data_IF_976468975686
#
_entry.id   IF_976468975686
#
_cell.length_a   1.000
_cell.length_b   1.000
_cell.length_c   1.000
_cell.angle_alpha   90.00
_cell.angle_beta   90.00
_cell.angle_gamma   90.00
#
_symmetry.space_group_name_H-M   'P 1'
#
loop_
_entity.id
_entity.type
_entity.pdbx_description
1 polymer ?
#
# COMPACT_ATOMS: atom_id res chain seq x y z
N UNK A 1 7.96 4.28 14.12
CA UNK A 1 7.62 3.67 15.07
C UNK A 1 6.92 5.07 14.99
N UNK A 2 6.12 4.95 16.05
CA UNK A 2 4.77 6.12 15.42
C UNK A 2 4.86 7.24 17.03
N UNK A 3 5.50 8.58 16.77
CA UNK A 3 5.36 9.07 17.48
C UNK A 3 4.88 9.91 17.94
N UNK A 4 3.76 9.38 18.85
CA UNK A 4 2.72 10.11 19.17
C UNK A 4 2.39 12.02 19.74
N UNK A 5 3.48 12.34 19.99
CA UNK A 5 3.86 13.40 19.90
C UNK A 5 3.76 14.52 18.81
N UNK A 6 3.44 13.63 17.48
CA UNK A 6 2.66 14.34 16.54
C UNK A 6 1.06 14.01 15.96
N UNK A 7 0.73 15.53 16.01
CA UNK A 7 -0.95 15.90 16.12
C UNK A 7 -1.51 15.00 15.50
N UNK A 8 -1.08 14.83 13.76
CA UNK A 8 -1.70 13.89 13.02
C UNK A 8 -1.56 12.55 13.48
N UNK A 9 -0.87 12.01 13.98
CA UNK A 9 -0.40 10.24 14.32
C UNK A 9 -1.26 10.35 15.89
N UNK A 10 -1.30 11.81 16.34
CA UNK A 10 -2.33 11.16 17.93
C UNK A 10 -4.02 10.82 17.06
N UNK A 11 -3.97 12.15 16.14
CA UNK A 11 -5.67 11.96 15.63
C UNK A 11 -6.08 10.59 15.18
N UNK A 12 -5.32 10.02 14.34
CA UNK A 12 -5.47 9.19 13.36
C UNK A 12 -5.74 7.91 14.08
N UNK A 13 -5.12 7.65 15.35
CA UNK A 13 -5.15 6.40 16.51
C UNK A 13 -6.53 6.68 17.77
N UNK A 14 -6.76 7.70 17.83
CA UNK A 14 -8.38 8.34 18.20
C UNK A 14 -9.13 7.71 17.32
N UNK A 15 -9.11 8.59 15.85
CA UNK A 15 -9.95 8.65 15.01
C UNK A 15 -10.28 6.45 14.46
N UNK A 16 -8.87 5.98 14.34
CA UNK A 16 -9.27 4.67 14.24
C UNK A 16 -10.33 3.72 15.36
N UNK A 17 -9.51 4.35 16.91
CA UNK A 17 -10.43 3.64 17.77
C UNK A 17 -11.85 3.90 17.55
N UNK A 18 -12.70 5.16 17.68
CA UNK A 18 -14.14 5.61 17.23
C UNK A 18 -14.34 4.71 16.28
N UNK A 19 -13.51 4.72 15.41
CA UNK A 19 -14.25 4.16 13.79
C UNK A 19 -14.56 2.72 13.96
N UNK A 20 -13.50 2.06 14.98
CA UNK A 20 -13.61 0.71 15.82
C UNK A 20 -15.01 0.32 16.16
N UNK A 21 -15.17 1.58 17.68
CA UNK A 21 -16.42 1.27 18.38
C UNK A 21 -17.64 1.62 17.63
N UNK A 22 -17.62 2.20 16.50
CA UNK A 22 -18.83 2.14 15.62
C UNK A 22 -18.98 1.43 14.54
N UNK A 23 -17.80 0.94 14.09
CA UNK A 23 -17.79 -0.39 13.29
C UNK A 23 -18.66 -1.77 14.04
N UNK A 24 -17.95 -1.96 15.50
CA UNK A 24 -18.61 -2.68 16.31
C UNK A 24 -20.24 -2.70 16.65
N UNK A 25 -20.55 -1.21 16.90
CA UNK A 25 -22.35 -0.94 16.76
C UNK A 25 -22.63 -0.90 15.67
N UNK A 26 -22.06 -0.93 14.24
CA UNK A 26 -23.12 -1.31 13.02
C UNK A 26 -23.13 -2.27 12.83
N UNK A 27 -21.79 -3.29 12.51
CA UNK A 27 -22.00 -4.80 12.32
C UNK A 27 -22.05 -5.68 13.36
N UNK A 28 -22.71 -4.97 14.61
CA UNK A 28 -22.81 -6.04 15.39
C UNK A 28 -21.51 -6.94 16.09
N UNK A 29 -20.52 -7.33 15.52
CA UNK A 29 -19.24 -7.79 15.82
C UNK A 29 -17.95 -6.91 15.74
N UNK A 30 -17.62 -7.54 17.31
CA UNK A 30 -16.42 -6.66 17.80
C UNK A 30 -15.56 -6.91 16.79
N UNK A 31 -14.97 -8.19 16.08
CA UNK A 31 -13.66 -8.30 15.11
C UNK A 31 -14.58 -7.10 13.95
N UNK A 32 -15.40 -7.31 13.36
CA UNK A 32 -15.71 -6.44 12.17
C UNK A 32 -15.46 -5.19 12.69
N UNK A 33 -15.79 -4.58 13.99
CA UNK A 33 -15.38 -3.24 14.53
C UNK A 33 -13.77 -2.69 14.08
N UNK A 34 -13.01 -3.80 14.88
CA UNK A 34 -11.43 -4.25 14.53
C UNK A 34 -10.48 -3.79 13.60
N UNK A 35 -11.14 -5.13 12.44
CA UNK A 35 -11.19 -4.59 11.29
C UNK A 35 -11.32 -3.14 10.43
N UNK A 36 -12.35 -2.58 10.93
CA UNK A 36 -12.73 -1.59 10.13
C UNK A 36 -11.77 -0.10 10.67
N UNK A 37 -11.81 0.20 12.03
CA UNK A 37 -10.81 0.73 12.24
C UNK A 37 -9.08 0.55 11.74
N UNK A 38 -8.42 -0.68 11.97
CA UNK A 38 -7.64 -0.94 11.49
C UNK A 38 -7.00 -1.07 9.77
N UNK A 39 -8.31 -0.90 9.41
CA UNK A 39 -8.15 -0.53 7.74
C UNK A 39 -8.51 1.49 7.66
N UNK A 40 -8.92 2.04 8.34
CA UNK A 40 -8.64 3.07 8.78
C UNK A 40 -7.34 3.52 8.92
N UNK A 41 -7.02 3.02 9.94
CA UNK A 41 -5.55 3.05 10.47
C UNK A 41 -4.32 3.21 9.49
N UNK A 42 -4.60 1.54 8.68
CA UNK A 42 -3.71 1.23 7.43
C UNK A 42 -3.44 2.42 6.16
N UNK A 43 -5.09 2.82 5.90
CA UNK A 43 -4.79 3.81 4.96
C UNK A 43 -4.27 4.71 4.93
N UNK A 44 -4.27 5.37 6.20
CA UNK A 44 -3.87 6.64 6.39
C UNK A 44 -2.31 6.27 6.69
N UNK A 45 -1.53 5.05 7.28
CA UNK A 45 -0.22 4.69 6.83
C UNK A 45 0.11 4.41 5.67
N UNK A 46 -0.32 3.88 5.25
CA UNK A 46 -0.61 3.54 3.19
C UNK A 46 -0.48 4.87 2.74
N UNK A 47 -1.51 6.19 3.10
CA UNK A 47 -1.15 7.33 2.51
C UNK A 47 -0.01 8.10 2.46
N UNK A 48 0.72 7.90 3.71
CA UNK A 48 1.63 8.79 4.18
C UNK A 48 3.05 8.06 3.35
N UNK A 49 3.02 6.80 3.08
CA UNK A 49 4.20 6.22 2.27
C UNK A 49 4.16 6.91 0.86
N UNK A 50 2.98 6.94 0.32
CA UNK A 50 2.77 7.83 -0.81
C UNK A 50 2.96 9.25 -1.32
N UNK A 51 2.53 10.00 -0.34
CA UNK A 51 2.42 11.59 0.51
C UNK A 51 3.30 11.84 1.07
N UNK A 52 4.79 11.40 1.58
CA UNK A 52 4.85 11.77 2.74
C UNK A 52 4.79 13.27 3.25
N UNK A 53 4.82 13.92 2.17
CA UNK A 53 5.17 15.82 2.33
C UNK A 53 3.80 16.66 2.96
N UNK A 54 2.55 15.45 2.60
CA UNK A 54 1.57 16.52 3.41
C UNK A 54 0.57 15.57 4.15
N UNK A 55 0.74 15.78 5.28
CA UNK A 55 0.13 15.09 6.81
C UNK A 55 -1.56 15.16 6.37
N UNK A 56 -1.83 15.76 6.08
CA UNK A 56 -3.35 16.18 5.98
C UNK A 56 -3.89 15.28 4.97
N UNK A 57 -3.30 14.70 3.78
CA UNK A 57 -3.44 14.28 2.66
C UNK A 57 -3.84 12.66 3.21
N UNK A 58 -2.85 12.02 4.26
CA UNK A 58 -3.20 10.67 4.62
C UNK A 58 -4.44 11.09 5.75
N UNK A 59 -4.91 11.84 6.31
CA UNK A 59 -6.11 12.25 7.36
C UNK A 59 -7.32 12.22 6.44
N UNK A 60 -7.30 12.71 5.25
CA UNK A 60 -8.41 12.99 4.24
C UNK A 60 -8.73 11.35 3.98
N UNK A 61 -7.52 10.43 3.65
CA UNK A 61 -7.72 9.23 2.72
C UNK A 61 -8.38 8.86 4.03
N UNK A 62 -7.84 8.24 5.50
CA UNK A 62 -8.42 7.91 6.63
C UNK A 62 -9.77 8.22 6.88
N UNK A 63 -9.93 9.27 6.69
CA UNK A 63 -11.78 9.76 6.26
C UNK A 63 -12.57 9.38 5.14
N UNK A 64 -11.92 9.47 3.88
CA UNK A 64 -12.49 8.61 2.88
C UNK A 64 -12.80 7.07 3.22
N UNK A 65 -11.80 6.42 3.26
CA UNK A 65 -11.90 5.47 4.06
C UNK A 65 -13.12 4.70 4.77
N UNK A 66 -13.40 5.45 5.59
CA UNK A 66 -14.87 5.69 6.36
C UNK A 66 -16.34 5.02 5.60
N UNK A 67 -15.85 5.03 4.09
CA UNK A 67 -17.09 4.56 3.50
C UNK A 67 -17.16 3.11 3.17
N UNK A 68 -15.96 2.49 3.85
CA UNK A 68 -16.29 0.76 4.25
C UNK A 68 -17.02 0.86 5.44
N UNK A 69 -17.94 1.52 5.97
CA UNK A 69 -18.83 1.08 7.48
C UNK A 69 -19.61 0.81 6.69
N UNK A 70 -20.17 1.05 5.56
CA UNK A 70 -21.29 0.63 4.52
C UNK A 70 -21.42 -0.23 3.74
N UNK A 71 -20.29 -1.29 3.71
CA UNK A 71 -19.91 -2.16 2.79
C UNK A 71 -19.45 -3.81 3.63
N UNK A 72 -20.10 -4.81 3.61
CA UNK A 72 -20.24 -5.45 5.28
C UNK A 72 -19.30 -6.66 4.60
N UNK A 73 -18.52 -6.33 3.50
CA UNK A 73 -16.74 -7.69 2.78
C UNK A 73 -15.98 -7.60 4.27
N UNK A 74 -15.17 -8.84 4.38
CA UNK A 74 -14.04 -8.59 5.13
C UNK A 74 -12.86 -7.57 4.46
N UNK A 75 -12.60 -6.95 5.70
CA UNK A 75 -11.39 -6.34 4.88
C UNK A 75 -9.62 -7.19 4.95
N UNK A 76 -8.94 -6.85 4.82
CA UNK A 76 -7.81 -7.83 3.98
C UNK A 76 -6.81 -7.13 4.50
N UNK A 77 -6.91 -6.92 6.10
CA UNK A 77 -5.92 -6.52 6.40
C UNK A 77 -4.54 -6.65 6.76
N UNK A 78 -4.28 -8.09 6.40
CA UNK A 78 -2.70 -8.97 6.28
C UNK A 78 -2.21 -8.20 4.48
N UNK A 79 -2.58 -7.98 3.82
CA UNK A 79 -2.32 -7.83 2.35
C UNK A 79 -2.08 -6.35 2.28
N UNK A 80 -3.30 -5.65 3.43
CA UNK A 80 -2.25 -4.09 3.24
C UNK A 80 -1.21 -3.71 3.77
N UNK A 81 -1.05 -5.20 5.49
CA UNK A 81 -0.07 -4.40 6.07
C UNK A 81 1.50 -4.51 5.12
N UNK A 82 0.83 -5.99 4.27
CA UNK A 82 2.19 -6.28 3.56
C UNK A 82 2.42 -5.86 2.75
N UNK A 83 1.42 -4.82 1.87
CA UNK A 83 1.62 -3.70 0.95
C UNK A 83 2.74 -2.49 1.41
N UNK A 84 1.92 -2.27 2.58
CA UNK A 84 2.87 -1.12 3.58
C UNK A 84 3.85 -1.04 3.77
N UNK A 85 4.25 -2.67 4.17
CA UNK A 85 6.20 -3.13 4.72
C UNK A 85 7.29 -3.24 3.05
N UNK A 86 6.01 -3.65 2.07
CA UNK A 86 6.39 -3.87 1.07
C UNK A 86 7.10 -2.04 0.50
N UNK A 87 6.55 -1.19 0.89
CA UNK A 87 6.40 0.14 -0.14
C UNK A 87 7.74 0.45 0.65
N UNK A 88 7.50 0.72 2.14
CA UNK A 88 8.44 1.01 3.13
C UNK A 88 9.69 0.86 2.76
N UNK A 89 10.05 -0.71 2.24
CA UNK A 89 11.35 -1.07 1.93
C UNK A 89 11.65 -0.63 0.66
N UNK A 90 11.09 -0.16 -0.07
CA UNK A 90 11.30 0.79 -1.46
C UNK A 90 11.58 2.29 -1.33
N UNK A 91 10.57 3.03 -0.51
CA UNK A 91 10.87 4.50 -0.06
C UNK A 91 11.49 4.46 0.76
N UNK A 92 12.56 3.84 1.13
CA UNK A 92 13.58 4.08 2.51
C UNK A 92 13.02 5.85 3.30
N UNK A 93 12.12 6.01 3.87
CA UNK A 93 11.69 7.10 4.37
C UNK A 93 11.93 7.20 5.65
N UNK A 94 12.12 5.72 6.62
CA UNK A 94 12.87 5.82 8.01
C UNK A 94 14.47 6.09 7.39
N UNK A 95 15.36 6.58 6.42
CA UNK A 95 16.10 7.48 6.48
C UNK A 95 17.33 6.01 6.43
N UNK A 96 17.26 5.07 7.18
CA UNK A 96 17.70 3.86 7.16
C UNK A 96 17.93 2.52 6.42
N UNK A 97 18.99 2.58 5.66
CA UNK A 97 19.15 1.41 4.82
C UNK A 97 18.04 0.25 5.25
N UNK A 98 17.79 -0.53 4.80
CA UNK A 98 16.73 -1.43 4.64
C UNK A 98 17.58 -2.66 5.26
N UNK A 99 17.47 -3.33 6.04
CA UNK A 99 17.71 -4.26 6.89
C UNK A 99 17.90 -5.86 6.12
N UNK A 100 18.78 -6.73 6.26
CA UNK A 100 18.57 -7.92 6.04
C UNK A 100 17.06 -8.90 6.78
N UNK A 101 16.97 -8.46 7.60
CA UNK A 101 15.94 -8.49 8.50
C UNK A 101 14.50 -8.10 7.52
N UNK A 102 14.40 -7.00 7.32
CA UNK A 102 13.17 -6.43 7.03
C UNK A 102 13.10 -6.98 5.46
N UNK A 103 13.97 -7.25 4.42
CA UNK A 103 13.87 -7.90 3.60
C UNK A 103 13.23 -9.82 3.89
N UNK A 104 13.82 -10.51 4.78
CA UNK A 104 13.17 -11.57 5.30
C UNK A 104 11.82 -11.79 5.52
N UNK A 105 11.64 -10.31 6.41
CA UNK A 105 10.29 -10.14 6.68
C UNK A 105 9.24 -10.13 5.79
N UNK A 106 9.89 -9.29 5.31
CA UNK A 106 8.71 -8.69 3.66
C UNK A 106 8.76 -10.37 2.91
N UNK A 107 9.57 -11.11 2.70
CA UNK A 107 9.46 -12.19 2.17
C UNK A 107 8.48 -13.32 2.68
N UNK A 108 9.16 -13.77 4.12
CA UNK A 108 8.03 -13.96 4.77
C UNK A 108 6.73 -14.01 4.85
N UNK A 109 6.68 -12.73 4.73
CA UNK A 109 4.87 -12.64 4.65
C UNK A 109 4.15 -12.64 3.56
N UNK A 110 5.43 -12.08 2.31
CA UNK A 110 4.87 -12.16 0.92
C UNK A 110 4.41 -13.91 0.55
N UNK A 111 5.41 -14.90 1.27
CA UNK A 111 5.73 -16.32 1.09
C UNK A 111 4.73 -17.17 1.83
N UNK A 112 4.15 -16.26 2.79
CA UNK A 112 3.05 -16.84 3.67
C UNK A 112 1.47 -16.43 2.90
N UNK A 113 0.93 -15.04 2.46
CA UNK A 113 -0.06 -14.64 1.99
C UNK A 113 0.28 -15.18 0.71
N UNK A 114 1.18 -15.85 -0.18
CA UNK A 114 1.19 -16.65 -1.35
C UNK A 114 0.65 -17.72 -1.25
N UNK A 115 1.24 -18.58 -0.05
CA UNK A 115 0.46 -19.62 0.22
C UNK A 115 -0.93 -20.22 0.67
N UNK A 116 -1.91 -18.51 1.61
CA UNK A 116 -2.88 -18.75 2.00
C UNK A 116 -3.77 -18.32 0.88
N UNK A 117 -3.45 -17.57 -0.03
CA UNK A 117 -4.23 -16.68 -0.91
C UNK A 117 -4.06 -17.96 -2.39
N UNK A 118 -3.26 -19.27 -2.37
CA UNK A 118 -3.46 -19.99 -3.33
C UNK A 118 -2.65 -19.06 -4.76
N UNK A 119 -2.03 -17.76 -4.34
CA UNK A 119 -1.52 -17.02 -5.53
C UNK A 119 -0.08 -16.72 -5.07
N UNK A 120 0.26 -16.98 -6.06
CA UNK A 120 2.01 -16.50 -6.76
C UNK A 120 2.08 -15.40 -7.12
N UNK A 121 0.89 -14.30 -7.38
CA UNK A 121 1.16 -13.07 -7.69
C UNK A 121 1.41 -11.56 -6.45
N UNK A 122 2.21 -11.96 -5.13
CA UNK A 122 2.39 -11.69 -4.00
C UNK A 122 4.03 -11.54 -4.02
N UNK A 123 4.18 -12.86 -4.51
CA UNK A 123 6.13 -13.02 -5.23
C UNK A 123 6.16 -11.97 -6.17
N UNK A 124 5.68 -11.88 -7.06
CA UNK A 124 5.58 -11.14 -8.58
C UNK A 124 6.05 -9.19 -7.61
N UNK A 125 4.89 -8.87 -6.92
CA UNK A 125 4.88 -7.88 -6.65
C UNK A 125 6.44 -7.67 -5.39
N UNK A 126 6.57 -8.54 -5.00
CA UNK A 126 7.99 -8.37 -4.05
C UNK A 126 9.13 -8.50 -5.09
N UNK A 127 9.09 -9.42 -5.83
CA UNK A 127 10.63 -9.45 -6.95
C UNK A 127 10.57 -8.21 -7.69
N UNK A 128 9.01 -7.47 -8.20
CA UNK A 128 9.36 -6.29 -8.73
C UNK A 128 10.14 -4.94 -7.55
N UNK A 129 9.39 -4.99 -6.21
CA UNK A 129 10.03 -4.49 -5.09
C UNK A 129 11.23 -4.59 -5.19
N UNK A 130 11.92 -5.97 -5.08
CA UNK A 130 13.93 -6.15 -4.81
C UNK A 130 14.26 -5.52 -5.98
N UNK A 131 13.87 -5.46 -7.39
CA UNK A 131 14.31 -5.03 -8.52
C UNK A 131 14.53 -3.14 -8.41
N UNK A 132 13.68 -2.76 -7.97
CA UNK A 132 13.64 -1.42 -7.74
C UNK A 132 14.43 -0.30 -6.41
N UNK A 133 14.21 -1.45 -5.42
CA UNK A 133 15.55 -1.65 -4.38
C UNK A 133 16.72 -1.88 -5.19
N UNK A 134 17.23 -2.80 -5.89
CA UNK A 134 18.32 -2.64 -6.68
C UNK A 134 19.10 -1.36 -7.34
N UNK A 135 18.16 -1.01 -8.22
CA UNK A 135 18.25 -0.18 -8.92
C UNK A 135 18.88 1.31 -8.32
N UNK A 136 18.69 0.96 -7.08
CA UNK A 136 19.22 2.79 -6.29
C UNK A 136 20.54 2.35 -5.32
N UNK A 137 20.92 0.86 -5.35
CA UNK A 137 21.82 0.79 -4.28
C UNK A 137 23.00 -0.71 -4.86
N UNK A 138 24.36 -0.63 -4.80
CA UNK A 138 24.76 -2.14 -5.21
C UNK A 138 24.39 -3.38 -4.54
N UNK A 139 24.09 -4.02 -5.83
CA UNK A 139 23.95 -5.40 -5.60
C UNK A 139 24.53 -5.98 -4.57
N UNK A 140 24.08 -6.28 -3.55
CA UNK A 140 24.94 -6.81 -2.74
C UNK A 140 24.51 -9.04 -2.34
N UNK A 141 25.76 -9.51 -1.90
CA UNK A 141 25.34 -11.12 -2.23
C UNK A 141 23.81 -12.00 -1.76
N UNK A 142 23.42 -10.76 -0.75
CA UNK A 142 22.46 -11.02 0.22
C UNK A 142 21.14 -10.72 -1.06
N UNK A 143 21.33 -9.95 -1.45
CA UNK A 143 19.70 -9.24 -2.33
C UNK A 143 20.06 -10.59 -3.32
N UNK A 144 20.73 -10.65 -4.12
CA UNK A 144 20.85 -11.60 -4.97
C UNK A 144 20.67 -12.82 -4.53
N UNK A 145 21.04 -13.29 -3.53
CA UNK A 145 20.30 -15.01 -2.89
C UNK A 145 18.61 -14.57 -2.05
N UNK A 146 18.04 -13.75 -2.30
CA UNK A 146 16.65 -13.38 -1.29
C UNK A 146 16.00 -13.44 -2.94
N UNK A 147 16.34 -12.52 -3.76
CA UNK A 147 15.86 -12.62 -5.11
C UNK A 147 16.08 -13.80 -5.62
N UNK A 148 16.89 -15.02 -6.35
CA UNK A 148 16.99 -16.42 -6.42
C UNK A 148 15.99 -17.13 -5.47
N UNK A 149 15.68 -17.04 -4.27
CA UNK A 149 14.78 -17.76 -3.40
C UNK A 149 13.59 -17.48 -4.10
N UNK A 150 13.14 -16.14 -3.96
CA UNK A 150 11.89 -15.33 -4.32
C UNK A 150 11.27 -16.09 -5.83
N UNK A 151 12.75 -15.97 -6.71
CA UNK A 151 12.43 -16.33 -7.99
C UNK A 151 12.03 -17.75 -8.19
N UNK A 152 13.02 -18.79 -6.97
CA UNK A 152 12.49 -20.43 -7.40
C UNK A 152 11.08 -20.77 -6.49
N UNK A 153 10.72 -19.82 -5.50
CA UNK A 153 9.26 -20.00 -5.34
C UNK A 153 8.19 -19.74 -5.83
N UNK A 154 8.14 -18.61 -6.75
CA UNK A 154 7.77 -17.98 -7.51
C UNK A 154 7.41 -19.13 -8.68
N UNK A 155 8.15 -19.71 -9.98
CA UNK A 155 8.62 -20.21 -10.62
C UNK A 155 7.72 -21.76 -10.07
N UNK A 156 7.81 -21.81 -9.04
CA UNK A 156 7.72 -23.62 -8.57
C UNK A 156 6.20 -23.40 -8.18
N UNK A 157 5.48 -22.43 -7.65
CA UNK A 157 4.10 -22.02 -6.70
C UNK A 157 3.59 -22.12 -8.46
N UNK A 158 4.24 -21.75 -9.65
CA UNK A 158 3.11 -20.88 -10.84
C UNK A 158 3.19 -22.14 -12.00
N UNK A 159 4.52 -23.25 -11.60
CA UNK A 159 3.93 -24.64 -12.58
C UNK A 159 3.76 -25.78 -11.79
N UNK A 160 4.25 -25.67 -10.73
CA UNK A 160 3.97 -26.80 -9.74
C UNK A 160 2.16 -27.33 -8.94
N UNK A 161 1.89 -26.13 -8.71
CA UNK A 161 0.47 -25.25 -7.81
C UNK A 161 -0.20 -24.79 -8.65
N UNK A 162 0.11 -24.32 -9.62
CA UNK A 162 -0.87 -23.72 -10.57
C UNK A 162 -1.74 -22.51 -9.44
N UNK A 163 -0.58 -21.94 -8.59
CA UNK A 163 -1.12 -21.08 -8.21
C UNK A 163 -1.05 -19.12 -8.62
N UNK A 164 -1.10 -19.32 -10.04
CA UNK A 164 -1.11 -18.37 -10.80
C UNK A 164 -2.60 -18.24 -11.68
N UNK A 165 -3.57 -17.72 -11.20
CA UNK A 165 -4.64 -17.67 -11.70
C UNK A 165 -4.94 -16.11 -12.75
N UNK A 166 -5.04 -16.31 -13.62
CA UNK A 166 -5.78 -14.44 -14.30
C UNK A 166 -7.16 -14.38 -14.66
N UNK A 167 -7.63 -13.09 -13.30
CA UNK A 167 -9.07 -13.03 -13.84
C UNK A 167 -9.58 -12.55 -15.35
N UNK A 168 -10.34 -12.97 -15.64
CA UNK A 168 -10.77 -12.78 -17.17
C UNK A 168 -11.61 -11.00 -17.09
N UNK A 169 -11.32 -10.76 -17.85
CA UNK A 169 -12.25 -9.15 -18.45
C UNK A 169 -13.51 -9.49 -18.21
N UNK A 170 -14.03 -10.71 -18.59
CA UNK A 170 -15.57 -10.73 -18.31
C UNK A 170 -16.02 -11.16 -17.06
N UNK A 171 -15.13 -11.20 -15.87
CA UNK A 171 -15.24 -11.17 -14.54
C UNK A 171 -15.27 -9.87 -14.12
N UNK A 172 -14.69 -8.97 -14.66
CA UNK A 172 -14.69 -7.45 -13.82
C UNK A 172 -15.78 -6.87 -13.65
N UNK A 173 -15.88 -6.42 -12.27
CA UNK A 173 -17.03 -5.54 -12.25
C UNK A 173 -17.35 -4.54 -12.41
N UNK A 174 -18.20 -3.28 -13.08
CA UNK A 174 -17.84 -1.52 -13.27
C UNK A 174 -16.78 -0.70 -11.98
N UNK A 175 -16.87 -1.28 -10.72
CA UNK A 175 -16.51 -0.34 -10.15
C UNK A 175 -14.52 -1.20 -10.55
N UNK A 176 -14.44 -2.28 -10.49
CA UNK A 176 -12.87 -2.77 -10.13
C UNK A 176 -12.53 -1.74 -12.03
N UNK A 177 -13.22 -2.08 -13.01
CA UNK A 177 -12.67 -1.09 -14.01
C UNK A 177 -12.17 0.53 -13.92
N UNK A 178 -13.21 0.91 -13.27
CA UNK A 178 -13.12 2.65 -12.66
C UNK A 178 -11.92 2.69 -11.67
N UNK A 179 -11.63 1.65 -10.83
CA UNK A 179 -10.66 1.58 -9.79
C UNK A 179 -9.32 1.19 -10.79
N UNK A 180 -9.33 0.80 -11.51
CA UNK A 180 -8.35 0.16 -12.70
C UNK A 180 -7.71 1.58 -13.58
N UNK A 181 -8.52 2.38 -13.97
CA UNK A 181 -8.62 3.72 -14.83
C UNK A 181 -7.96 4.47 -13.89
N UNK A 182 -8.33 4.72 -12.39
CA UNK A 182 -7.99 5.75 -11.77
C UNK A 182 -6.23 5.25 -11.45
N UNK A 183 -5.83 4.24 -10.94
CA UNK A 183 -4.83 3.75 -10.97
C UNK A 183 -3.81 3.57 -12.02
N UNK A 184 -4.02 3.62 -13.42
CA UNK A 184 -3.66 4.39 -14.50
C UNK A 184 -3.68 5.33 -14.63
N UNK A 185 -4.08 6.57 -14.27
CA UNK A 185 -4.17 7.87 -14.04
C UNK A 185 -3.31 8.06 -12.93
N UNK A 186 -3.17 7.29 -12.03
CA UNK A 186 -2.33 7.68 -10.91
C UNK A 186 -1.08 7.94 -11.20
N UNK A 187 -0.42 6.97 -12.00
CA UNK A 187 1.13 7.60 -12.36
C UNK A 187 1.79 8.62 -13.07
N UNK A 188 0.58 9.70 -13.45
CA UNK A 188 0.93 10.93 -13.88
C UNK A 188 1.03 11.84 -12.68
N UNK A 189 0.27 11.55 -12.01
CA UNK A 189 -0.13 12.23 -10.60
C UNK A 189 1.50 11.60 -9.47
N UNK A 190 1.72 10.47 -9.76
CA UNK A 190 3.11 10.64 -9.11
C UNK A 190 4.04 10.96 -9.99
N UNK A 191 4.15 10.99 -11.05
CA UNK A 191 5.29 11.73 -11.75
C UNK A 191 5.00 13.46 -11.58
N UNK A 192 4.05 14.35 -11.49
CA UNK A 192 4.09 15.73 -10.50
C UNK A 192 4.73 15.76 -9.16
N UNK A 193 3.73 14.65 -8.11
CA UNK A 193 4.25 14.63 -6.61
C UNK A 193 5.59 14.38 -6.52
N UNK A 194 6.46 13.47 -6.78
CA UNK A 194 7.66 12.96 -7.16
C UNK A 194 8.18 14.10 -7.46
N UNK A 195 7.91 15.46 -7.75
CA UNK A 195 9.04 16.59 -7.97
C UNK A 195 8.84 17.72 -6.56
N UNK A 196 8.29 17.02 -5.96
CA UNK A 196 8.15 18.19 -5.06
C UNK A 196 9.41 17.95 -3.94
N UNK A 197 9.90 18.50 -2.93
CA UNK A 197 10.84 18.01 -2.26
C UNK A 197 10.19 17.45 -0.39
N UNK A 198 10.38 16.31 -0.39
CA UNK A 198 9.64 15.49 0.92
C UNK A 198 11.05 15.19 1.98
N UNK A 199 10.84 15.03 2.95
CA UNK A 199 11.73 15.12 4.45
C UNK A 199 11.52 13.48 4.96
N UNK A 200 12.71 13.07 4.83
CA UNK A 200 12.43 11.08 5.57
C UNK A 200 12.68 12.31 7.21
N UNK A 201 11.80 10.73 7.99
CA UNK A 201 12.10 10.95 9.30
C UNK A 201 13.12 10.97 10.49
N UNK A 202 14.01 11.60 9.57
CA UNK A 202 15.19 11.50 10.03
C UNK A 202 15.47 13.43 9.72
N UNK A 203 14.63 14.07 9.35
CA UNK A 203 14.59 15.03 8.87
C UNK A 203 15.97 15.50 7.61
N UNK A 204 16.42 14.52 7.07
CA UNK A 204 16.76 15.05 5.83
C UNK A 204 15.88 14.45 4.12
N UNK A 205 16.41 14.98 3.23
CA UNK A 205 15.76 15.54 1.95
C UNK A 205 16.07 13.71 1.71
N UNK A 206 14.67 13.31 1.17
CA UNK A 206 13.92 12.27 1.25
C UNK A 206 14.91 11.96 -0.66
N UNK A 207 14.99 10.83 -0.96
CA UNK A 207 15.45 10.36 -2.21
C UNK A 207 14.34 10.19 -3.52
N UNK A 208 14.31 11.19 -4.18
CA UNK A 208 12.80 11.53 -5.44
C UNK A 208 12.84 10.10 -6.04
N UNK A 209 13.75 9.47 -6.28
CA UNK A 209 14.10 8.17 -7.16
C UNK A 209 13.04 7.04 -6.59
N UNK A 210 13.54 6.89 -5.19
CA UNK A 210 13.09 6.01 -4.00
C UNK A 210 11.37 6.26 -3.95
N UNK A 211 10.94 7.52 -3.66
CA UNK A 211 9.73 7.79 -3.71
C UNK A 211 9.31 7.44 -5.03
N UNK A 212 9.38 7.87 -5.58
CA UNK A 212 8.55 7.52 -7.13
C UNK A 212 8.30 6.04 -7.81
N UNK A 213 9.48 5.38 -7.05
CA UNK A 213 9.64 3.60 -7.37
C UNK A 213 8.46 3.57 -6.87
N UNK A 214 8.57 4.07 -5.20
CA UNK A 214 7.67 3.19 -4.33
C UNK A 214 5.70 3.72 -4.29
N UNK A 215 5.88 4.71 -5.18
CA UNK A 215 4.46 5.02 -5.77
C UNK A 215 4.10 4.53 -6.77
N UNK A 216 4.85 4.22 -8.23
CA UNK A 216 4.91 3.09 -9.24
C UNK A 216 4.42 2.18 -8.61
N UNK A 217 5.31 1.50 -7.42
CA UNK A 217 4.89 0.33 -6.79
C UNK A 217 3.59 -0.36 -6.67
N UNK A 218 3.39 0.58 -5.64
CA UNK A 218 1.70 0.92 -5.11
C UNK A 218 0.62 0.46 -6.22
N UNK A 219 0.69 1.13 -7.06
CA UNK A 219 -0.15 1.05 -8.40
C UNK A 219 0.25 0.20 -9.32
N UNK A 220 1.22 -0.47 -9.17
CA UNK A 220 1.54 -1.64 -10.01
C UNK A 220 0.70 -2.42 -9.41
N UNK A 221 0.96 -2.88 -7.88
CA UNK A 221 0.83 -3.82 -6.72
C UNK A 221 -0.91 -4.03 -6.98
N UNK A 222 -1.45 -3.01 -7.05
CA UNK A 222 -3.37 -2.90 -7.08
C UNK A 222 -3.57 -3.54 -8.20
N UNK A 223 -3.17 -2.99 -9.20
CA UNK A 223 -3.26 -3.30 -10.82
C UNK A 223 -2.90 -5.31 -11.19
N UNK A 224 -2.14 -5.52 -10.39
CA UNK A 224 -1.62 -7.10 -10.66
C UNK A 224 -2.49 -7.59 -9.61
N UNK A 225 -2.46 -7.12 -8.36
CA UNK A 225 -3.97 -7.74 -7.53
C UNK A 225 -5.26 -8.09 -7.84
N UNK A 226 -5.28 -6.44 -8.36
CA UNK A 226 -6.76 -6.89 -9.23
C UNK A 226 -6.96 -7.93 -10.27
N UNK A 227 -5.80 -8.31 -11.64
CA UNK A 227 -5.80 -8.60 -12.20
C UNK A 227 -5.74 -10.45 -12.34
N UNK A 228 -5.08 -10.72 -10.91
CA UNK A 228 -4.41 -12.39 -10.49
C UNK A 228 -5.04 -13.01 -9.50
N UNK A 229 -5.99 -11.67 -8.41
CA UNK A 229 -6.00 -12.01 -7.20
C UNK A 229 -7.29 -11.45 -6.65
N UNK A 230 -7.84 -12.08 -6.15
CA UNK A 230 -9.93 -11.88 -5.34
C UNK A 230 -9.50 -10.83 -4.72
N UNK A 231 -9.79 -9.46 -5.32
CA UNK A 231 -9.80 -8.36 -4.42
C UNK A 231 -11.06 -7.88 -4.06
N UNK A 232 -11.02 -7.58 -2.60
CA UNK A 232 -12.43 -7.30 -2.38
C UNK A 232 -12.95 -5.52 -2.21
N UNK A 233 -14.40 -5.71 -2.34
CA UNK A 233 -14.45 -4.08 -2.67
C UNK A 233 -14.12 -3.35 -1.44
N UNK A 234 -14.04 -3.66 -0.06
CA UNK A 234 -13.44 -3.03 1.23
C UNK A 234 -11.92 -2.84 1.18
N UNK A 235 -11.15 -3.65 0.60
CA UNK A 235 -9.50 -3.32 -0.01
C UNK A 235 -9.49 -2.81 -1.02
N UNK A 236 -10.25 -2.31 -2.25
CA UNK A 236 -10.30 -1.80 -2.93
C UNK A 236 -10.64 0.01 -2.86
N UNK A 237 -11.57 0.14 -2.08
CA UNK A 237 -12.36 1.11 -1.40
C UNK A 237 -10.73 1.71 -0.56
N UNK A 238 -10.19 0.94 0.20
CA UNK A 238 -8.87 1.42 0.88
C UNK A 238 -7.73 2.33 -0.07
N UNK A 239 -7.49 1.00 -1.15
CA UNK A 239 -6.63 1.46 -2.20
C UNK A 239 -6.69 2.89 -2.72
N UNK A 240 -8.77 3.30 -3.46
CA UNK A 240 -9.11 4.65 -4.18
C UNK A 240 -8.98 5.83 -3.27
N UNK A 241 -9.32 5.33 -1.83
CA UNK A 241 -9.40 6.61 -0.67
C UNK A 241 -7.93 7.20 -0.86
N UNK A 242 -6.39 6.41 -0.89
CA UNK A 242 -5.81 6.95 -0.84
C UNK A 242 -5.21 8.03 -1.81
N UNK A 243 -5.13 7.10 -3.19
CA UNK A 243 -5.23 7.99 -4.65
C UNK A 243 -6.15 9.31 -4.30
N UNK A 244 -7.44 9.27 -4.52
CA UNK A 244 -8.47 10.54 -4.63
C UNK A 244 -8.00 11.48 -3.15
N UNK A 245 -7.45 10.69 -2.00
CA UNK A 245 -7.33 12.06 -0.79
C UNK A 245 -6.00 12.95 -1.47
N UNK A 246 -4.60 12.29 -1.96
CA UNK A 246 -3.63 12.80 -2.45
C UNK A 246 -3.82 13.62 -3.41
N UNK A 247 -4.98 13.18 -4.33
CA UNK A 247 -5.27 13.80 -5.80
C UNK A 247 -5.74 15.32 -5.68
N UNK A 248 -6.85 15.37 -4.46
CA UNK A 248 -8.03 16.36 -3.90
C UNK A 248 -6.84 17.25 -3.31
N UNK A 249 -5.96 16.71 -2.40
CA UNK A 249 -4.77 17.57 -2.10
C UNK A 249 -4.12 18.27 -2.35
N UNK A 250 -3.50 17.55 -2.98
CA UNK A 250 -2.75 18.21 -4.63
C UNK A 250 -3.44 19.29 -5.26
N UNK A 251 -4.26 19.55 -5.44
CA UNK A 251 -5.50 20.32 -6.36
C UNK A 251 -5.34 21.48 -5.50
N UNK A 252 -6.00 21.00 -4.49
CA UNK A 252 -6.66 21.97 -3.50
C UNK A 252 -5.07 23.09 -3.27
N UNK A 253 -3.96 22.61 -2.91
CA UNK A 253 -2.37 23.08 -2.29
C UNK A 253 -2.31 23.98 -3.42
N UNK A 254 -2.16 23.45 -4.56
CA UNK A 254 -1.72 24.15 -6.28
C UNK A 254 -2.83 25.29 -6.33
N UNK A 255 -3.68 25.55 -6.07
CA UNK A 255 -4.95 26.18 -6.60
C UNK A 255 -5.09 27.21 -5.34
N UNK A 256 -4.79 26.97 -3.89
CA UNK A 256 -4.71 27.78 -2.96
C UNK A 256 -3.07 28.76 -3.02
N UNK A 257 -2.40 27.94 -3.18
CA UNK A 257 -1.29 28.63 -3.91
C UNK A 257 -0.64 29.48 -4.96
N UNK A 258 -1.71 29.66 -5.95
CA UNK A 258 -1.86 30.55 -6.59
C UNK A 258 -2.34 31.87 -6.70
N UNK A 259 -3.10 32.16 -5.36
CA UNK A 259 -3.50 33.32 -5.06
C UNK A 259 -2.36 33.47 -3.95
#
# INVERSE_FOLDING_TARGET
MIDLKYKTNLIVVILAALVSIAGWIVTGGFISGLYIGGGTFLTWALAREIDPKHEYSALLAAAISLINIFHYESISILIIAWLLLTLRMVNGLCGKPVTIFDMLLVLGLTTYLSFNSENSIYLIVFLLALALVSRGRKLTRTLVVINAIASILFLYQSFFLDYLSFNSFGSLNTQTVYSLILFGISFVLFWFLSKEDAVDDTGNKADRSRLLAGQVLYSASIILLVFFDAVSTNNLIIYVSVIIAITLYYIGVKIFKRN
#
